data_IF_140317823020
#
_entry.id   IF_140317823020
#
_cell.length_a   1.000
_cell.length_b   1.000
_cell.length_c   1.000
_cell.angle_alpha   90.00
_cell.angle_beta   90.00
_cell.angle_gamma   90.00
#
_symmetry.space_group_name_H-M   'P 1'
#
loop_
_entity.id
_entity.type
_entity.pdbx_description
1 polymer ?
#
# COMPACT_ATOMS: atom_id res chain seq x y z
N UNK A 1 -16.17 -25.96 -7.50
CA UNK A 1 -15.68 -24.33 -7.01
C UNK A 1 -14.01 -24.68 -7.50
N UNK A 2 -13.64 -23.94 -8.28
CA UNK A 2 -12.21 -24.02 -9.24
C UNK A 2 -11.04 -22.63 -8.52
N UNK A 3 -11.56 -21.88 -7.85
CA UNK A 3 -10.53 -20.74 -7.74
C UNK A 3 -10.75 -20.46 -5.83
N UNK A 4 -9.52 -19.70 -5.33
CA UNK A 4 -9.32 -19.25 -4.47
C UNK A 4 -9.52 -17.46 -4.54
N UNK A 5 -10.30 -17.21 -3.09
CA UNK A 5 -9.94 -15.46 -3.25
C UNK A 5 -10.35 -15.23 -1.59
N UNK A 6 -8.89 -14.01 -1.66
CA UNK A 6 -8.29 -14.12 -0.32
C UNK A 6 -8.61 -12.46 -0.22
N UNK A 7 -9.17 -12.29 1.19
CA UNK A 7 -9.08 -11.06 1.70
C UNK A 7 -7.75 -10.98 2.11
N UNK A 8 -7.02 -10.07 1.80
CA UNK A 8 -5.18 -9.45 2.41
C UNK A 8 -5.27 -8.30 3.20
N UNK A 9 -4.97 -8.17 4.78
CA UNK A 9 -4.66 -6.63 5.13
C UNK A 9 -3.39 -6.81 5.22
N UNK A 10 -2.73 -5.16 5.54
CA UNK A 10 -1.48 -4.94 6.15
C UNK A 10 -0.27 -5.12 5.68
N UNK A 11 -0.23 -5.64 4.01
CA UNK A 11 1.13 -5.97 3.51
C UNK A 11 1.83 -4.94 2.93
N UNK A 12 2.03 -4.19 3.90
CA UNK A 12 3.15 -2.74 3.23
C UNK A 12 4.63 -3.27 2.39
N UNK A 13 5.01 -4.29 2.90
CA UNK A 13 5.95 -4.43 2.56
C UNK A 13 6.11 -5.77 1.49
N UNK A 14 5.23 -5.96 0.86
CA UNK A 14 5.19 -6.99 -0.29
C UNK A 14 4.24 -6.55 -1.15
N UNK A 15 4.94 -6.45 -2.23
CA UNK A 15 3.75 -6.26 -3.81
C UNK A 15 3.03 -7.09 -4.00
N UNK A 16 1.80 -6.69 -4.97
CA UNK A 16 0.92 -8.28 -5.01
C UNK A 16 1.16 -9.29 -5.54
N UNK A 17 2.29 -9.25 -6.69
CA UNK A 17 2.98 -10.49 -7.25
C UNK A 17 3.79 -11.46 -6.02
N UNK A 18 4.46 -10.33 -5.66
CA UNK A 18 4.89 -11.66 -4.74
C UNK A 18 4.05 -12.11 -3.58
N UNK A 19 3.38 -11.38 -3.12
CA UNK A 19 2.17 -12.31 -2.01
C UNK A 19 1.84 -13.28 -3.22
N UNK A 20 1.55 -13.08 -3.99
CA UNK A 20 0.51 -14.27 -4.92
C UNK A 20 1.56 -15.35 -5.16
N UNK A 21 2.82 -15.13 -5.66
CA UNK A 21 3.98 -16.15 -5.40
C UNK A 21 3.84 -16.99 -4.23
N UNK A 22 4.08 -16.36 -3.20
CA UNK A 22 4.12 -17.10 -2.30
C UNK A 22 2.59 -17.94 -1.85
N UNK A 23 2.08 -17.46 -1.79
CA UNK A 23 0.73 -17.84 -1.85
C UNK A 23 0.43 -19.12 -2.28
N UNK A 24 0.22 -18.87 -3.96
CA UNK A 24 0.11 -19.96 -5.11
C UNK A 24 1.48 -21.36 -4.86
N UNK A 25 2.43 -20.62 -4.46
CA UNK A 25 4.12 -21.48 -3.90
C UNK A 25 3.65 -22.71 -3.21
N UNK A 26 3.48 -21.79 -2.28
CA UNK A 26 3.67 -22.30 -0.51
C UNK A 26 2.33 -23.59 -0.23
N UNK A 27 1.16 -22.99 -1.22
CA UNK A 27 -0.08 -23.97 -0.74
C UNK A 27 0.00 -24.98 -2.02
N UNK A 28 0.53 -24.81 -3.31
CA UNK A 28 0.40 -25.87 -3.84
C UNK A 28 1.92 -26.98 -3.67
N UNK A 29 2.64 -26.65 -2.62
CA UNK A 29 3.96 -27.42 -2.52
C UNK A 29 3.42 -28.41 -1.13
N UNK A 30 2.42 -27.48 -0.11
CA UNK A 30 1.83 -28.20 1.18
C UNK A 30 0.88 -29.61 0.95
N UNK A 31 0.22 -28.79 -0.10
CA UNK A 31 -1.60 -29.89 -0.33
C UNK A 31 -0.72 -30.64 -1.46
N UNK A 32 0.53 -30.49 -2.18
CA UNK A 32 0.79 -31.94 -2.74
C UNK A 32 1.90 -32.46 -2.50
N UNK A 33 2.16 -32.28 -1.03
CA UNK A 33 2.77 -32.84 -0.07
C UNK A 33 1.78 -33.46 1.05
N UNK A 34 1.05 -33.78 1.28
CA UNK A 34 -0.15 -33.64 1.87
C UNK A 34 -1.64 -34.51 1.63
N UNK A 35 -1.60 -34.02 0.18
CA UNK A 35 -3.04 -34.60 -0.15
C UNK A 35 -2.91 -34.95 -1.62
N UNK A 36 -1.77 -35.68 -1.73
CA UNK A 36 -1.42 -36.18 -3.37
C UNK A 36 -2.31 -37.00 -3.62
N UNK A 37 -2.73 -37.68 -2.83
CA UNK A 37 -3.88 -39.15 -3.33
C UNK A 37 -4.90 -38.39 -4.30
N UNK A 38 -5.38 -37.19 -3.05
CA UNK A 38 -7.11 -36.25 -3.83
C UNK A 38 -6.90 -35.88 -4.73
N UNK A 39 -5.62 -34.72 -4.82
CA UNK A 39 -5.51 -34.19 -6.01
C UNK A 39 -4.83 -33.99 -7.13
N UNK A 40 -3.92 -35.19 -7.60
CA UNK A 40 -3.07 -35.96 -8.31
C UNK A 40 -4.23 -35.59 -9.76
N UNK A 41 -5.26 -36.42 -9.91
CA UNK A 41 -6.61 -36.48 -10.94
C UNK A 41 -7.27 -35.08 -11.39
N UNK A 42 -6.98 -34.12 -10.43
CA UNK A 42 -7.58 -32.73 -10.49
C UNK A 42 -7.14 -31.85 -10.89
N UNK A 43 -5.16 -31.97 -11.55
CA UNK A 43 -4.42 -31.19 -11.70
C UNK A 43 -4.54 -31.03 -13.48
N UNK A 44 -4.28 -30.01 -13.72
CA UNK A 44 -3.72 -29.95 -15.66
C UNK A 44 -2.22 -30.31 -15.98
N UNK A 45 -2.08 -31.83 -15.83
CA UNK A 45 -0.33 -32.01 -16.04
C UNK A 45 -0.10 -31.55 -14.83
N UNK A 46 0.88 -30.44 -14.96
CA UNK A 46 1.91 -30.23 -13.68
C UNK A 46 1.68 -29.50 -13.06
N UNK A 47 0.37 -28.56 -12.88
CA UNK A 47 0.27 -27.24 -12.45
C UNK A 47 -0.75 -27.19 -11.67
N UNK A 48 -1.05 -26.85 -10.04
CA UNK A 48 -1.72 -26.81 -8.90
C UNK A 48 -2.60 -25.38 -9.53
N UNK A 49 -1.93 -24.35 -10.05
CA UNK A 49 -2.76 -22.98 -10.29
C UNK A 49 -2.34 -22.60 -11.61
N UNK A 50 -3.49 -21.87 -11.97
CA UNK A 50 -3.54 -21.38 -13.22
C UNK A 50 -2.17 -20.14 -13.27
N UNK A 51 -1.73 -19.69 -14.08
CA UNK A 51 -0.30 -18.92 -14.64
C UNK A 51 -1.13 -17.33 -13.55
N UNK A 52 -2.32 -17.13 -14.21
CA UNK A 52 -2.73 -16.08 -14.31
C UNK A 52 -3.13 -15.98 -12.20
N UNK A 53 -3.35 -14.52 -11.96
CA UNK A 53 -4.06 -14.33 -10.90
C UNK A 53 -5.07 -12.98 -10.95
N UNK A 54 -5.69 -12.55 -10.06
CA UNK A 54 -6.42 -11.49 -10.40
C UNK A 54 -6.34 -10.46 -8.83
N UNK A 55 -6.56 -9.19 -8.80
CA UNK A 55 -6.53 -8.61 -7.57
C UNK A 55 -7.38 -7.08 -7.79
N UNK A 56 -8.25 -6.60 -6.57
CA UNK A 56 -8.81 -5.29 -6.48
C UNK A 56 -8.35 -4.87 -5.36
N UNK A 57 -7.83 -3.21 -5.13
CA UNK A 57 -7.98 -2.86 -3.83
C UNK A 57 -9.32 -2.82 -2.86
N UNK A 58 -9.58 -3.71 -2.18
CA UNK A 58 -10.86 -3.36 -1.48
C UNK A 58 -10.48 -1.96 -0.16
N UNK A 59 -11.36 -0.98 -0.17
CA UNK A 59 -11.25 -0.50 1.01
C UNK A 59 -12.56 0.88 1.18
N UNK A 60 -12.80 1.32 2.29
CA UNK A 60 -14.15 2.05 2.64
C UNK A 60 -13.30 3.45 2.83
N UNK A 61 -13.22 4.32 1.76
CA UNK A 61 -12.38 5.36 1.98
C UNK A 61 -13.42 6.28 2.72
N UNK A 62 -13.67 6.55 3.75
CA UNK A 62 -14.55 7.57 4.28
C UNK A 62 -13.74 9.09 4.24
N UNK A 63 -14.01 10.29 4.03
CA UNK A 63 -13.58 11.63 4.47
C UNK A 63 -13.18 12.13 5.86
N UNK A 64 -13.70 11.03 7.24
CA UNK A 64 -13.01 11.04 8.38
C UNK A 64 -11.75 10.48 7.76
N UNK A 65 -12.10 9.41 7.48
CA UNK A 65 -10.45 8.68 7.56
C UNK A 65 -9.50 9.07 6.92
N UNK A 66 -9.76 10.32 6.01
CA UNK A 66 -8.71 10.88 5.14
C UNK A 66 -8.49 12.08 6.27
N UNK A 67 -9.26 12.65 6.44
CA UNK A 67 -9.08 13.99 7.10
C UNK A 67 -8.06 13.46 8.15
N UNK A 68 -8.55 12.26 9.46
CA UNK A 68 -7.53 12.27 10.62
C UNK A 68 -5.96 11.09 10.31
N UNK A 69 -6.07 10.71 9.24
CA UNK A 69 -4.60 10.53 8.71
C UNK A 69 -4.28 11.90 8.34
N UNK A 70 -4.46 12.76 7.46
CA UNK A 70 -3.47 14.02 7.26
C UNK A 70 -3.45 15.01 8.42
N UNK A 71 -4.04 14.82 9.43
CA UNK A 71 -4.03 15.84 10.41
C UNK A 71 -2.74 15.39 11.77
N UNK A 72 -2.73 13.88 11.62
CA UNK A 72 -1.72 13.17 12.35
C UNK A 72 -0.42 12.60 11.68
N UNK A 73 -0.36 12.52 10.82
CA UNK A 73 0.83 12.48 9.66
C UNK A 73 1.16 13.84 9.48
N UNK A 74 0.26 14.64 9.04
CA UNK A 74 1.08 15.90 8.63
C UNK A 74 1.61 16.99 9.71
N UNK A 75 0.76 16.68 11.11
CA UNK A 75 1.53 17.71 12.24
C UNK A 75 3.13 17.27 12.73
N UNK A 76 3.72 16.47 11.75
CA UNK A 76 5.39 15.33 12.61
C UNK A 76 5.81 16.49 11.60
N UNK A 77 5.73 16.78 10.37
CA UNK A 77 6.31 17.09 9.14
C UNK A 77 6.28 18.91 8.96
N UNK A 78 5.18 18.98 8.73
CA UNK A 78 4.64 20.91 9.14
C UNK A 78 4.58 21.58 10.36
N UNK A 79 5.65 21.86 10.81
CA UNK A 79 5.38 23.13 11.81
C UNK A 79 4.73 24.02 10.96
N UNK A 80 3.47 24.66 11.71
CA UNK A 80 2.68 25.81 11.39
C UNK A 80 3.82 27.05 11.40
N UNK A 81 4.54 26.97 10.42
CA UNK A 81 5.13 28.29 10.16
C UNK A 81 4.25 28.84 9.02
N UNK A 82 3.21 29.86 10.31
CA UNK A 82 2.16 31.05 9.77
C UNK A 82 2.75 31.60 8.36
N UNK A 83 2.27 31.42 7.27
CA UNK A 83 2.46 32.36 6.20
C UNK A 83 2.52 33.50 6.65
N UNK A 84 1.71 34.11 6.90
CA UNK A 84 1.56 35.86 7.88
C UNK A 84 2.60 36.14 8.19
N UNK A 85 3.01 35.07 9.25
CA UNK A 85 4.31 35.51 10.43
C UNK A 85 5.68 35.54 9.52
N UNK A 86 6.27 34.19 8.30
CA UNK A 86 6.70 34.78 7.49
C UNK A 86 6.95 35.39 6.67
N UNK A 87 5.99 35.90 6.18
CA UNK A 87 5.59 37.47 5.42
C UNK A 87 5.69 38.28 5.97
N UNK A 88 5.39 38.46 6.80
CA UNK A 88 5.67 40.18 7.92
C UNK A 88 7.08 40.05 8.21
N UNK A 89 8.06 38.85 8.32
CA UNK A 89 9.31 38.78 8.96
C UNK A 89 9.83 39.25 7.42
N UNK A 90 9.90 38.77 6.69
CA UNK A 90 10.59 38.76 5.02
C UNK A 90 10.33 40.51 4.71
N UNK A 91 8.85 41.19 4.94
CA UNK A 91 8.84 42.36 4.69
C UNK A 91 9.56 43.70 5.44
N UNK A 92 9.90 43.18 7.11
CA UNK A 92 10.59 43.79 7.28
C UNK A 92 11.97 43.64 8.11
N UNK A 93 12.95 42.66 6.55
CA UNK A 93 13.92 42.01 6.10
C UNK A 93 14.16 42.40 5.54
N UNK A 94 13.61 43.39 4.20
CA UNK A 94 14.08 43.94 3.59
C UNK A 94 14.52 45.27 3.29
N UNK A 95 15.71 45.90 3.53
CA UNK A 95 16.66 46.57 3.42
C UNK A 95 16.55 46.84 2.17
N UNK A 96 15.62 48.40 2.13
CA UNK A 96 15.07 49.30 0.83
C UNK A 96 16.97 49.38 -0.03
N UNK A 97 16.65 49.69 -1.40
CA UNK A 97 17.50 50.16 -1.97
C UNK A 97 17.72 51.49 -1.21
N UNK A 98 17.43 52.39 -1.17
CA UNK A 98 17.17 53.33 -0.25
C UNK A 98 18.37 54.01 0.89
N UNK A 99 18.43 52.61 1.45
CA UNK A 99 19.45 52.59 2.83
C UNK A 99 20.98 52.43 2.01
N UNK A 100 21.09 51.99 0.48
CA UNK A 100 22.55 51.39 0.70
C UNK A 100 23.08 52.91 -0.77
N UNK A 101 22.33 54.36 -0.68
CA UNK A 101 22.51 55.28 -1.21
C UNK A 101 22.65 56.78 -0.45
#
# INVERSE_FOLDING_TARGET
PDHVHLFVGNCRKYSVPDLVQHFKGYSSRIIRAQLWSAISKLLWGKRFWSEGYFYESVGMVTSAAVKFYIERQQGKHWQHEDFEVRAAQRSQSQSSLAEFF
#
